data_IF_855807725258
#
_entry.id   IF_855807725258
#
_cell.length_a   1.000
_cell.length_b   1.000
_cell.length_c   1.000
_cell.angle_alpha   90.00
_cell.angle_beta   90.00
_cell.angle_gamma   90.00
#
_symmetry.space_group_name_H-M   'P 1'
#
loop_
_entity.id
_entity.type
_entity.pdbx_description
1 polymer ?
#
# COMPACT_ATOMS: atom_id res chain seq x y z
N UNK A 1 -35.02 -20.25 -0.42
CA UNK A 1 -34.67 -19.89 1.22
C UNK A 1 -33.29 -19.52 1.28
N UNK A 2 -33.17 -18.22 1.75
CA UNK A 2 -31.92 -17.41 1.84
C UNK A 2 -31.06 -18.04 3.15
N UNK A 3 -29.92 -18.01 3.37
CA UNK A 3 -29.12 -18.38 5.18
C UNK A 3 -27.80 -17.80 4.28
N UNK A 4 -27.52 -16.25 4.61
CA UNK A 4 -26.27 -16.10 4.64
C UNK A 4 -25.85 -16.20 5.93
N UNK A 5 -24.92 -15.86 6.53
CA UNK A 5 -24.19 -16.45 8.23
C UNK A 5 -23.68 -14.96 7.70
N UNK A 6 -23.75 -14.15 8.89
CA UNK A 6 -23.31 -12.74 8.84
C UNK A 6 -21.98 -12.85 10.11
N UNK A 7 -20.93 -12.30 10.43
CA UNK A 7 -19.86 -12.24 10.09
C UNK A 7 -19.18 -12.86 11.82
N UNK A 8 -17.45 -13.69 11.08
CA UNK A 8 -16.90 -14.06 12.33
C UNK A 8 -15.97 -12.85 12.92
N UNK A 9 -16.50 -11.64 13.74
CA UNK A 9 -15.61 -11.23 14.84
C UNK A 9 -14.40 -11.52 15.60
N UNK A 10 -14.04 -12.75 15.45
CA UNK A 10 -12.96 -13.67 15.82
C UNK A 10 -11.49 -13.45 15.15
N UNK A 11 -10.55 -12.48 15.50
CA UNK A 11 -9.24 -12.31 14.71
C UNK A 11 -8.41 -13.49 15.82
N UNK A 12 -7.76 -14.42 15.20
CA UNK A 12 -7.03 -15.60 15.76
C UNK A 12 -5.75 -16.17 15.30
N UNK A 13 -4.65 -15.67 16.10
CA UNK A 13 -3.63 -16.48 16.49
C UNK A 13 -2.16 -15.40 16.18
N UNK A 14 -2.11 -14.11 16.13
CA UNK A 14 -0.79 -13.44 16.34
C UNK A 14 -0.66 -12.59 17.35
N UNK A 15 -1.74 -12.30 17.77
CA UNK A 15 -1.84 -11.83 19.09
C UNK A 15 -0.92 -12.89 20.27
N UNK A 16 -0.57 -14.02 19.76
CA UNK A 16 0.09 -14.94 20.33
C UNK A 16 1.27 -15.01 20.36
N UNK A 17 2.18 -14.47 19.21
CA UNK A 17 3.45 -14.46 19.37
C UNK A 17 4.38 -13.33 20.42
N UNK A 18 3.42 -12.17 20.15
CA UNK A 18 3.87 -10.73 21.64
C UNK A 18 3.29 -11.33 22.53
N UNK A 19 2.23 -11.97 22.75
CA UNK A 19 1.30 -12.40 23.86
C UNK A 19 1.91 -13.07 24.34
N UNK A 20 2.56 -14.49 24.05
CA UNK A 20 3.32 -15.60 24.48
C UNK A 20 4.37 -14.95 25.10
N UNK A 21 5.02 -14.21 24.24
CA UNK A 21 6.33 -13.34 24.94
C UNK A 21 6.12 -12.85 26.03
N UNK A 22 5.45 -11.34 25.83
CA UNK A 22 4.44 -10.59 26.98
C UNK A 22 4.21 -11.89 27.99
N UNK A 23 3.64 -12.79 27.81
CA UNK A 23 3.12 -13.47 29.20
C UNK A 23 4.15 -14.68 29.93
N UNK A 24 5.29 -14.73 28.90
CA UNK A 24 6.09 -15.54 29.40
C UNK A 24 7.23 -14.80 30.12
N UNK A 25 6.87 -15.22 31.36
CA UNK A 25 7.73 -15.05 32.62
C UNK A 25 8.97 -15.87 32.76
N UNK A 26 9.41 -16.05 31.98
CA UNK A 26 10.76 -16.90 31.03
C UNK A 26 11.26 -16.64 30.00
N UNK A 27 12.57 -16.65 29.38
CA UNK A 27 12.81 -16.39 28.20
C UNK A 27 12.67 -17.80 27.13
N UNK A 28 12.97 -16.82 25.84
CA UNK A 28 12.68 -17.71 25.41
C UNK A 28 13.58 -19.36 24.47
N UNK A 29 12.56 -20.50 24.36
CA UNK A 29 13.24 -21.37 24.47
C UNK A 29 13.06 -22.00 22.78
N UNK A 30 13.94 -22.16 22.17
CA UNK A 30 13.99 -22.71 20.88
C UNK A 30 13.55 -23.99 20.56
N UNK A 31 13.73 -25.33 21.47
CA UNK A 31 13.75 -26.44 21.72
C UNK A 31 12.15 -26.69 21.74
N UNK A 32 11.65 -26.26 22.34
CA UNK A 32 9.72 -26.30 22.95
C UNK A 32 8.96 -25.19 22.49
N UNK A 33 9.58 -24.15 21.84
CA UNK A 33 8.59 -22.54 21.80
C UNK A 33 8.19 -22.72 19.96
N UNK A 34 7.05 -23.05 20.00
CA UNK A 34 6.83 -22.88 18.70
C UNK A 34 7.24 -21.47 18.17
N UNK A 35 8.00 -21.70 16.83
CA UNK A 35 8.17 -20.41 15.90
C UNK A 35 7.16 -19.76 15.14
N UNK A 36 7.00 -18.89 14.77
CA UNK A 36 5.46 -18.42 13.72
C UNK A 36 6.81 -17.63 13.11
N UNK A 37 6.36 -18.05 11.29
CA UNK A 37 7.10 -17.24 10.63
C UNK A 37 6.85 -15.74 10.46
N UNK A 38 8.33 -14.83 10.10
CA UNK A 38 7.70 -13.60 10.37
C UNK A 38 6.86 -12.96 9.05
N UNK A 39 6.98 -13.73 7.95
CA UNK A 39 5.54 -13.32 6.71
C UNK A 39 3.93 -13.63 7.70
N UNK A 40 3.67 -14.74 8.54
CA UNK A 40 2.45 -14.71 8.75
C UNK A 40 2.08 -13.31 9.56
N UNK A 41 2.81 -12.86 10.37
CA UNK A 41 2.64 -11.15 11.09
C UNK A 41 2.38 -10.33 10.15
N UNK A 42 3.40 -9.97 9.21
CA UNK A 42 3.22 -9.65 8.33
C UNK A 42 1.87 -9.24 7.37
N UNK A 43 1.31 -10.47 6.97
CA UNK A 43 0.22 -10.58 6.40
C UNK A 43 -0.99 -10.32 7.21
N UNK A 44 -0.87 -10.08 8.50
CA UNK A 44 -2.51 -9.92 9.39
C UNK A 44 -1.65 -8.15 9.65
N UNK A 45 -1.03 -7.22 10.14
CA UNK A 45 -1.04 -5.86 10.13
C UNK A 45 -1.35 -5.79 8.74
N UNK A 46 -0.97 -6.30 7.57
CA UNK A 46 -1.53 -5.91 6.42
C UNK A 46 -2.89 -5.87 6.22
N UNK A 47 -3.67 -6.82 6.72
CA UNK A 47 -5.10 -7.30 6.89
C UNK A 47 -5.82 -6.09 7.77
N UNK A 48 -4.93 -6.23 8.66
CA UNK A 48 -5.99 -4.93 9.93
C UNK A 48 -5.75 -4.02 8.90
N UNK A 49 -4.66 -2.99 8.65
CA UNK A 49 -4.75 -1.55 8.03
C UNK A 49 -5.57 -2.03 6.19
N UNK A 50 -5.83 -3.08 6.09
CA UNK A 50 -7.15 -3.38 4.80
C UNK A 50 -8.57 -3.02 5.55
N UNK A 51 -8.60 -3.68 6.46
CA UNK A 51 -10.03 -3.66 7.49
C UNK A 51 -9.93 -2.23 8.25
N UNK A 52 -9.02 -1.39 7.74
CA UNK A 52 -8.89 0.03 9.06
C UNK A 52 -9.35 -0.19 10.18
N UNK A 53 -8.54 -1.31 10.87
CA UNK A 53 -8.72 -1.41 12.67
C UNK A 53 -7.47 -0.69 13.30
N UNK A 54 -7.70 0.25 13.57
CA UNK A 54 -6.74 1.29 14.20
C UNK A 54 -6.45 0.50 15.59
N UNK A 55 -7.27 0.37 16.42
CA UNK A 55 -6.53 -0.15 17.35
C UNK A 55 -6.11 -1.46 17.70
N UNK A 56 -5.28 -2.08 16.43
CA UNK A 56 -4.69 -3.17 16.26
C UNK A 56 -3.33 -2.76 15.78
N UNK A 57 -3.30 -1.88 14.51
CA UNK A 57 -2.12 -1.24 14.10
C UNK A 57 -1.54 -0.33 15.32
N UNK A 58 -2.38 0.29 16.25
CA UNK A 58 -2.02 1.26 17.68
C UNK A 58 -0.98 0.25 18.49
N UNK A 59 -1.73 -1.26 18.74
CA UNK A 59 -1.08 -1.98 19.89
C UNK A 59 -0.15 -2.09 19.21
N UNK A 60 0.39 -3.07 17.71
CA UNK A 60 1.50 -3.56 17.24
C UNK A 60 2.61 -2.52 17.28
N UNK A 61 2.11 -1.14 16.81
CA UNK A 61 3.43 0.25 16.57
C UNK A 61 4.04 0.12 18.19
N UNK A 62 3.10 0.12 19.36
CA UNK A 62 3.34 0.21 20.27
C UNK A 62 4.07 -1.14 20.98
N UNK A 63 4.26 -2.24 20.62
CA UNK A 63 5.31 -2.84 21.15
C UNK A 63 6.69 -2.99 19.93
N UNK A 64 6.31 -2.44 19.02
CA UNK A 64 7.68 -2.46 17.97
C UNK A 64 7.43 -1.40 17.21
N UNK A 65 8.30 0.12 17.92
CA UNK A 65 8.15 1.25 17.41
C UNK A 65 8.83 1.29 15.70
N UNK A 66 10.17 0.67 15.96
CA UNK A 66 10.94 0.50 14.71
C UNK A 66 10.08 -0.42 13.19
N UNK A 67 8.94 -0.36 13.18
CA UNK A 67 8.09 -1.03 12.38
C UNK A 67 7.37 -0.18 11.40
N UNK A 68 7.50 1.34 11.67
CA UNK A 68 7.06 2.14 11.13
C UNK A 68 7.56 2.50 10.14
N UNK A 69 9.05 1.97 9.79
CA UNK A 69 9.75 2.37 8.98
C UNK A 69 10.24 1.00 8.27
N UNK A 70 9.93 -0.17 8.75
CA UNK A 70 10.04 -1.34 8.04
C UNK A 70 9.20 -1.55 7.02
N UNK A 71 9.92 -2.37 5.75
CA UNK A 71 9.11 -2.85 4.55
C UNK A 71 8.23 -4.29 4.99
N UNK A 72 7.20 -4.02 4.44
CA UNK A 72 6.15 -4.99 4.20
C UNK A 72 5.90 -5.71 2.71
N UNK A 73 5.27 -6.70 2.59
CA UNK A 73 5.29 -7.61 1.35
C UNK A 73 3.88 -7.66 0.96
N UNK A 74 3.39 -7.74 -0.39
CA UNK A 74 1.92 -8.35 -0.58
C UNK A 74 2.06 -8.49 -2.11
N UNK A 75 2.13 -9.79 -2.02
CA UNK A 75 1.61 -10.53 -3.45
C UNK A 75 0.19 -10.46 -3.80
N UNK A 76 -0.22 -10.16 -5.29
CA UNK A 76 -1.46 -10.59 -5.85
C UNK A 76 -0.94 -11.20 -7.16
N UNK A 77 -1.79 -12.69 -7.52
CA UNK A 77 -1.60 -13.59 -8.28
C UNK A 77 -2.75 -12.61 -9.60
N UNK A 78 -2.99 -11.89 -10.53
CA UNK A 78 -3.88 -11.66 -11.74
C UNK A 78 -3.60 -12.51 -12.19
N UNK A 79 -3.63 -13.88 -12.97
CA UNK A 79 -3.56 -14.58 -13.88
C UNK A 79 -2.29 -15.74 -13.63
N UNK A 80 -3.31 -17.10 -13.93
CA UNK A 80 -1.70 -18.38 -13.82
C UNK A 80 -1.64 -18.95 -15.31
N UNK A 81 -2.13 -18.03 -15.98
CA UNK A 81 -2.00 -18.69 -17.66
C UNK A 81 -2.55 -17.27 -18.32
N UNK A 82 -1.39 -16.49 -18.68
CA UNK A 82 -0.05 -17.01 -18.52
C UNK A 82 0.12 -16.49 -16.82
N UNK A 83 1.28 -16.83 -16.22
CA UNK A 83 1.54 -16.28 -14.88
C UNK A 83 1.69 -14.72 -15.13
N UNK A 84 1.18 -13.96 -14.18
CA UNK A 84 1.41 -12.77 -13.78
C UNK A 84 1.41 -12.84 -12.28
N UNK A 85 2.20 -12.06 -11.57
CA UNK A 85 2.46 -12.09 -10.21
C UNK A 85 2.66 -10.22 -9.99
N UNK A 86 2.35 -9.64 -9.07
CA UNK A 86 2.50 -8.43 -8.80
C UNK A 86 2.63 -8.50 -7.31
N UNK A 87 3.82 -8.04 -6.92
CA UNK A 87 4.23 -7.60 -5.73
C UNK A 87 4.41 -6.15 -5.46
N UNK A 88 4.31 -5.81 -4.23
CA UNK A 88 4.16 -4.29 -3.66
C UNK A 88 5.21 -4.58 -2.52
N UNK A 89 6.05 -3.65 -2.62
CA UNK A 89 6.78 -3.58 -0.86
C UNK A 89 7.08 -1.92 -0.06
N UNK A 90 6.16 -2.25 0.66
CA UNK A 90 5.82 -0.93 1.06
C UNK A 90 6.34 -0.33 2.89
N UNK A 91 6.02 0.48 3.01
CA UNK A 91 5.71 0.63 4.79
C UNK A 91 3.92 0.59 5.05
N UNK A 92 4.41 0.57 6.06
CA UNK A 92 2.67 0.10 6.68
C UNK A 92 1.75 1.63 5.82
N UNK A 93 2.10 2.45 6.16
CA UNK A 93 2.07 4.06 5.55
C UNK A 93 1.50 3.47 4.18
N UNK A 94 2.27 3.35 3.19
CA UNK A 94 1.77 2.98 1.94
C UNK A 94 0.54 2.03 1.78
N UNK A 95 0.45 1.25 2.52
CA UNK A 95 -0.79 0.15 2.62
C UNK A 95 -1.65 0.46 2.96
N UNK A 96 -1.83 1.93 4.11
CA UNK A 96 -3.04 2.86 4.54
C UNK A 96 -3.26 3.61 3.39
N UNK A 97 -2.39 3.97 2.67
CA UNK A 97 -3.11 4.72 1.18
C UNK A 97 -3.73 3.73 0.27
N UNK A 98 -3.36 3.04 -0.14
CA UNK A 98 -3.34 2.06 -0.84
C UNK A 98 -4.76 1.18 -0.81
N UNK A 99 -5.07 1.26 0.65
CA UNK A 99 -6.41 0.09 1.01
C UNK A 99 -7.79 1.63 1.46
N UNK A 100 -6.58 3.00 1.53
CA UNK A 100 -7.58 3.85 1.65
C UNK A 100 -8.00 3.95 3.10
N UNK A 101 -7.48 3.60 4.12
CA UNK A 101 -7.62 2.80 5.52
C UNK A 101 -6.82 4.36 6.14
N UNK A 102 -8.09 5.08 6.02
CA UNK A 102 -8.21 6.36 6.31
C UNK A 102 -7.49 6.80 8.31
N UNK A 103 -8.38 6.08 9.01
CA UNK A 103 -8.13 6.13 10.52
C UNK A 103 -6.64 5.77 10.88
N UNK A 104 -6.28 4.31 10.16
CA UNK A 104 -4.56 3.79 10.31
C UNK A 104 -3.59 4.87 9.05
N UNK A 105 -4.05 5.65 8.78
CA UNK A 105 -3.26 6.89 7.62
C UNK A 105 -3.11 7.75 8.75
N UNK A 106 -4.28 8.39 8.91
CA UNK A 106 -3.98 9.49 10.10
C UNK A 106 -3.00 8.76 11.22
N UNK A 107 -3.33 7.51 11.78
CA UNK A 107 -2.37 7.72 12.85
C UNK A 107 -0.98 7.77 12.57
N UNK A 108 -1.20 6.87 11.24
CA UNK A 108 0.35 6.34 10.79
C UNK A 108 1.67 7.95 10.71
N UNK A 109 0.67 8.73 9.94
CA UNK A 109 1.36 9.94 10.12
C UNK A 109 1.84 11.16 10.87
N UNK A 110 0.66 10.77 12.03
CA UNK A 110 1.25 11.65 13.25
C UNK A 110 2.13 11.16 14.25
N UNK A 111 2.68 9.77 13.50
CA UNK A 111 3.88 9.34 14.36
C UNK A 111 4.70 9.22 13.16
N UNK A 112 4.80 10.27 12.40
CA UNK A 112 5.63 10.66 11.18
C UNK A 112 6.35 9.65 10.83
N UNK A 113 5.34 8.59 10.14
CA UNK A 113 5.77 7.52 8.83
C UNK A 113 6.14 8.53 7.91
N UNK A 114 7.31 7.98 6.73
CA UNK A 114 7.06 9.32 5.56
C UNK A 114 6.31 8.74 4.82
N UNK A 115 5.81 9.64 3.76
CA UNK A 115 5.39 9.00 2.66
C UNK A 115 5.98 9.12 1.65
N UNK A 116 6.82 9.88 1.64
CA UNK A 116 8.45 9.36 0.69
C UNK A 116 9.16 9.04 0.35
N UNK A 117 8.99 7.60 1.52
CA UNK A 117 9.88 6.37 2.19
C UNK A 117 9.73 5.48 0.64
N UNK A 118 10.95 4.97 -0.32
CA UNK A 118 10.86 4.11 -1.03
C UNK A 118 9.63 3.58 -1.10
N UNK A 119 8.85 2.85 -2.00
CA UNK A 119 8.50 1.64 -2.64
C UNK A 119 8.88 1.00 -3.69
N UNK A 120 8.69 -0.21 -3.83
CA UNK A 120 9.29 -1.09 -4.32
C UNK A 120 7.66 -1.87 -5.34
N UNK A 121 7.70 -1.86 -6.76
CA UNK A 121 6.39 -3.04 -7.54
C UNK A 121 7.55 -3.86 -8.19
N UNK A 122 7.08 -5.16 -7.89
CA UNK A 122 7.83 -5.71 -8.94
C UNK A 122 6.77 -6.48 -9.85
N UNK A 123 6.62 -6.82 -10.95
CA UNK A 123 5.62 -7.36 -11.65
C UNK A 123 6.30 -8.35 -12.91
N UNK A 124 6.15 -9.77 -12.26
CA UNK A 124 6.87 -10.77 -12.78
C UNK A 124 5.29 -11.33 -14.16
N UNK A 125 5.78 -11.60 -15.41
CA UNK A 125 5.07 -12.49 -16.51
C UNK A 125 5.69 -13.77 -16.67
N UNK A 126 5.41 -15.09 -17.09
CA UNK A 126 5.92 -15.77 -17.98
C UNK A 126 4.65 -16.59 -18.60
N UNK A 127 5.21 -17.61 -19.67
CA UNK A 127 3.93 -18.49 -19.50
C UNK A 127 4.10 -19.52 -18.79
N UNK A 128 2.87 -20.88 -18.22
CA UNK A 128 3.30 -21.97 -17.63
C UNK A 128 4.10 -22.94 -17.85
N UNK A 129 5.15 -22.70 -18.94
CA UNK A 129 6.51 -23.87 -18.99
C UNK A 129 7.35 -22.79 -19.00
N UNK A 130 7.38 -21.65 -18.50
CA UNK A 130 8.45 -20.62 -17.89
C UNK A 130 9.13 -20.18 -19.13
N UNK A 131 8.91 -20.22 -20.57
CA UNK A 131 9.34 -19.61 -21.54
C UNK A 131 8.43 -18.09 -21.11
N UNK A 132 9.22 -16.72 -21.91
CA UNK A 132 9.18 -15.30 -22.24
C UNK A 132 9.12 -14.88 -20.79
N UNK A 133 9.89 -15.10 -19.99
CA UNK A 133 9.69 -14.64 -18.48
C UNK A 133 10.29 -12.94 -18.72
N UNK A 134 9.75 -12.37 -18.16
CA UNK A 134 9.86 -10.79 -17.71
C UNK A 134 9.52 -10.30 -16.29
N UNK A 135 10.50 -9.40 -16.25
CA UNK A 135 10.18 -8.93 -14.83
C UNK A 135 10.40 -7.36 -14.65
N UNK A 136 9.74 -6.82 -14.33
CA UNK A 136 9.86 -5.72 -14.27
C UNK A 136 9.46 -5.38 -12.82
N UNK A 137 10.65 -4.19 -12.53
CA UNK A 137 10.94 -3.66 -11.05
C UNK A 137 10.75 -2.14 -11.69
N UNK A 138 9.86 -1.30 -10.42
CA UNK A 138 9.93 -0.12 -10.23
C UNK A 138 9.83 0.48 -8.82
N UNK A 139 10.87 1.54 -8.87
CA UNK A 139 10.72 1.86 -7.26
C UNK A 139 9.86 3.03 -7.37
N UNK A 140 9.32 3.77 -6.22
CA UNK A 140 8.76 5.22 -6.40
C UNK A 140 8.76 5.35 -5.13
N UNK A 141 8.23 6.43 -4.47
CA UNK A 141 7.82 7.32 -3.32
C UNK A 141 6.63 6.69 -2.87
N UNK A 142 6.67 6.36 -1.73
CA UNK A 142 4.98 5.56 -1.28
C UNK A 142 3.82 5.83 -1.57
N UNK A 143 3.73 7.20 -1.62
CA UNK A 143 2.90 8.28 -2.13
C UNK A 143 2.13 7.86 -3.06
N UNK A 144 3.07 7.10 -4.08
CA UNK A 144 2.53 7.39 -5.50
C UNK A 144 1.52 5.71 -5.54
N UNK A 145 1.18 5.42 -4.59
CA UNK A 145 -0.27 4.02 -4.27
C UNK A 145 -1.24 4.70 -4.01
N UNK A 146 -1.37 5.78 -3.81
CA UNK A 146 -2.63 6.90 -4.38
C UNK A 146 -3.47 7.08 -5.49
N UNK A 147 -2.07 6.53 -6.66
CA UNK A 147 -3.05 6.46 -7.63
C UNK A 147 -3.94 5.01 -8.10
N UNK A 148 -3.70 3.67 -6.80
CA UNK A 148 -4.26 2.78 -6.93
C UNK A 148 -5.65 2.88 -5.94
N UNK A 149 -5.47 4.01 -5.03
CA UNK A 149 -6.97 4.61 -4.28
C UNK A 149 -7.56 4.93 -4.93
N UNK A 150 -6.66 6.11 -6.16
CA UNK A 150 -8.27 6.98 -6.64
C UNK A 150 -9.02 6.29 -7.23
N UNK A 151 -10.20 5.97 -6.94
CA UNK A 151 -11.50 5.61 -7.59
C UNK A 151 -12.52 6.09 -7.55
N UNK A 152 -13.38 6.60 -8.64
CA UNK A 152 -14.11 7.31 -8.68
C UNK A 152 -15.84 6.85 -7.59
N UNK A 153 -15.44 5.73 -7.62
CA UNK A 153 -16.77 4.92 -6.66
C UNK A 153 -16.64 5.08 -4.91
N UNK A 154 -14.94 5.65 -4.98
CA UNK A 154 -14.82 5.38 -3.44
C UNK A 154 -14.41 7.01 -2.90
N UNK A 155 -14.87 7.62 -3.88
CA UNK A 155 -15.08 9.69 -3.86
C UNK A 155 -14.24 9.87 -2.44
N UNK A 156 -15.70 9.68 -1.27
CA UNK A 156 -15.52 9.79 -0.20
C UNK A 156 -14.42 9.78 0.70
N UNK A 157 -13.87 8.18 0.58
CA UNK A 157 -13.07 7.51 0.88
C UNK A 157 -11.68 8.46 0.68
N UNK A 158 -11.17 8.31 -1.07
CA UNK A 158 -10.24 9.21 -1.40
C UNK A 158 -10.14 10.69 -1.05
N UNK A 159 -10.94 11.61 -0.45
CA UNK A 159 -10.83 12.87 -0.40
C UNK A 159 -10.82 12.88 1.57
N UNK A 160 -11.06 11.84 2.16
CA UNK A 160 -10.78 11.55 3.59
C UNK A 160 -9.52 11.79 3.36
N UNK A 161 -8.65 10.52 2.39
CA UNK A 161 -7.38 10.08 2.62
C UNK A 161 -6.74 11.73 2.07
N UNK A 162 -6.56 12.45 0.96
CA UNK A 162 -6.26 13.32 0.78
C UNK A 162 -6.36 14.41 1.51
N UNK A 163 -7.39 14.73 2.41
CA UNK A 163 -7.51 15.72 3.95
C UNK A 163 -6.33 15.50 4.88
N UNK A 164 -6.11 13.76 4.63
CA UNK A 164 -5.23 13.12 5.88
C UNK A 164 -3.76 14.11 5.78
N UNK A 165 -3.54 13.84 4.33
CA UNK A 165 -2.31 14.33 3.50
C UNK A 165 -1.95 15.50 3.83
N UNK A 166 -2.97 16.61 3.78
CA UNK A 166 -2.93 17.99 3.63
C UNK A 166 -2.58 18.07 5.12
N UNK A 167 -3.19 17.86 6.00
CA UNK A 167 -3.47 18.11 7.45
C UNK A 167 -1.59 17.88 8.13
N UNK A 168 -1.09 16.85 7.63
CA UNK A 168 0.00 16.43 7.54
C UNK A 168 1.02 17.14 7.23
N UNK A 169 0.98 18.15 6.20
CA UNK A 169 2.20 18.78 5.66
C UNK A 169 2.59 18.13 4.20
N UNK A 170 1.74 17.08 3.54
CA UNK A 170 2.45 16.28 2.74
C UNK A 170 2.55 17.18 1.27
N UNK A 171 4.05 17.72 0.61
CA UNK A 171 3.86 18.06 -0.11
C UNK A 171 3.89 17.52 -1.49
N UNK A 172 3.13 17.26 -2.41
CA UNK A 172 2.82 16.75 -3.22
C UNK A 172 3.43 16.96 -4.73
N UNK A 173 3.34 18.72 -4.34
CA UNK A 173 4.17 20.06 -5.30
C UNK A 173 5.75 19.20 -6.13
N UNK A 174 6.12 18.73 -4.98
CA UNK A 174 7.70 18.13 -4.95
C UNK A 174 7.88 17.04 -5.79
N UNK A 175 9.35 17.54 -7.10
CA UNK A 175 9.49 17.07 -8.03
C UNK A 175 9.97 15.40 -7.48
N UNK A 176 9.47 14.18 -8.04
CA UNK A 176 9.94 13.15 -7.65
C UNK A 176 10.79 12.30 -9.15
N UNK A 177 11.14 11.11 -8.95
CA UNK A 177 12.56 9.98 -9.77
C UNK A 177 11.59 9.07 -9.65
N UNK A 178 11.35 7.88 -10.53
CA UNK A 178 10.99 6.87 -10.67
C UNK A 178 12.48 6.22 -10.85
N UNK A 179 12.64 4.84 -10.54
CA UNK A 179 13.89 4.14 -11.16
C UNK A 179 13.24 2.90 -11.27
N UNK A 180 12.87 2.60 -12.67
CA UNK A 180 12.99 1.24 -13.62
C UNK A 180 13.88 0.26 -13.88
N UNK A 181 13.46 -0.74 -13.93
CA UNK A 181 14.69 -2.16 -14.47
C UNK A 181 13.54 -3.51 -14.78
N UNK A 182 14.01 -3.48 -16.18
CA UNK A 182 13.32 -4.68 -16.63
C UNK A 182 14.20 -5.69 -17.03
N UNK A 183 13.87 -7.01 -16.98
CA UNK A 183 15.00 -7.70 -17.36
C UNK A 183 14.40 -9.71 -17.76
N UNK A 184 14.88 -9.55 -19.11
CA UNK A 184 13.98 -10.19 -19.98
C UNK A 184 15.48 -11.22 -20.47
N UNK A 185 15.52 -12.39 -19.91
CA UNK A 185 16.39 -13.44 -20.11
C UNK A 185 16.00 -14.22 -21.42
N UNK A 186 17.21 -13.96 -22.48
CA UNK A 186 18.59 -13.77 -21.94
C UNK A 186 19.15 -12.62 -21.99
N UNK A 187 18.64 -11.59 -21.81
CA UNK A 187 19.12 -10.08 -22.48
C UNK A 187 19.55 -9.49 -21.21
N UNK A 188 20.59 -8.45 -21.31
CA UNK A 188 20.75 -7.78 -20.08
C UNK A 188 20.01 -7.05 -19.74
N UNK A 189 19.88 -6.77 -18.23
CA UNK A 189 18.99 -5.68 -17.25
C UNK A 189 18.82 -4.38 -18.13
N UNK A 190 17.96 -3.86 -18.69
CA UNK A 190 17.65 -2.83 -18.64
C UNK A 190 17.20 -2.16 -18.03
N UNK A 191 17.86 -0.53 -17.89
CA UNK A 191 17.29 0.40 -16.20
C UNK A 191 17.10 1.74 -16.91
N UNK A 192 16.15 2.72 -16.38
CA UNK A 192 15.84 3.49 -17.23
C UNK A 192 15.47 4.80 -15.52
N UNK A 193 16.04 5.71 -15.68
CA UNK A 193 15.31 6.94 -14.20
C UNK A 193 14.22 7.85 -15.24
N UNK A 194 12.75 7.75 -14.64
CA UNK A 194 11.65 8.66 -15.11
C UNK A 194 12.07 9.68 -14.11
N UNK A 195 11.40 10.83 -14.40
CA UNK A 195 11.55 12.16 -13.75
C UNK A 195 10.26 12.65 -13.98
N UNK A 196 9.16 12.90 -12.75
CA UNK A 196 8.19 14.41 -13.07
C UNK A 196 8.43 15.74 -12.41
N UNK A 197 7.82 16.84 -12.60
CA UNK A 197 7.79 17.32 -12.30
C UNK A 197 7.27 17.87 -10.86
N UNK A 198 6.17 17.43 -11.03
CA UNK A 198 5.74 16.99 -9.31
C UNK A 198 5.09 15.40 -8.92
N UNK A 199 4.41 15.06 -8.27
CA UNK A 199 3.93 13.91 -7.58
C UNK A 199 2.42 14.12 -8.18
N UNK A 200 1.70 14.80 -8.62
CA UNK A 200 0.39 14.74 -9.46
C UNK A 200 0.80 14.35 -11.01
N UNK A 201 1.97 14.74 -11.79
CA UNK A 201 1.97 14.70 -12.94
C UNK A 201 2.65 12.89 -12.90
N UNK A 202 3.17 12.40 -11.69
CA UNK A 202 3.36 11.19 -11.40
C UNK A 202 2.17 10.29 -10.86
N UNK A 203 1.09 10.88 -10.91
CA UNK A 203 -0.23 10.22 -10.32
C UNK A 203 -0.92 9.99 -11.83
N UNK A 204 -0.84 11.06 -12.69
CA UNK A 204 -1.93 10.82 -14.14
C UNK A 204 -1.24 10.12 -14.49
N UNK A 205 0.02 9.87 -14.94
CA UNK A 205 1.11 8.81 -15.32
C UNK A 205 0.70 7.21 -15.00
N UNK A 206 0.81 7.01 -13.67
CA UNK A 206 0.05 5.44 -13.02
C UNK A 206 -1.55 5.43 -13.28
N UNK A 207 -2.34 6.24 -13.39
CA UNK A 207 -3.31 5.96 -13.83
C UNK A 207 -3.87 6.10 -14.89
N UNK A 208 -3.03 6.29 -16.28
CA UNK A 208 -2.75 5.76 -17.50
C UNK A 208 -2.29 4.34 -17.94
N UNK A 209 -1.99 3.56 -16.76
CA UNK A 209 -1.61 2.53 -16.33
C UNK A 209 -3.03 1.65 -16.18
N UNK A 210 -4.05 2.19 -16.57
CA UNK A 210 -5.51 1.51 -15.92
C UNK A 210 -6.49 1.16 -16.62
N UNK A 211 -7.46 0.33 -17.09
CA UNK A 211 -8.12 0.30 -17.99
C UNK A 211 -8.71 1.55 -18.47
N UNK A 212 -8.56 1.74 -20.01
CA UNK A 212 -9.08 3.16 -20.14
C UNK A 212 -10.47 4.03 -19.86
N UNK A 213 -11.31 3.39 -19.58
CA UNK A 213 -12.47 3.51 -19.31
C UNK A 213 -12.62 3.97 -17.30
N UNK A 214 -11.80 2.75 -17.05
CA UNK A 214 -11.87 3.19 -15.91
C UNK A 214 -10.62 4.72 -15.36
N UNK A 215 -9.57 5.05 -15.89
CA UNK A 215 -8.75 5.83 -16.47
C UNK A 215 -9.14 7.26 -16.60
N UNK A 216 -10.49 7.25 -17.28
CA UNK A 216 -10.63 8.35 -17.72
C UNK A 216 -11.67 9.64 -16.46
N UNK A 217 -12.80 8.31 -15.85
CA UNK A 217 -13.13 8.70 -14.33
C UNK A 217 -12.10 9.19 -13.52
N UNK A 218 -10.94 8.44 -13.07
CA UNK A 218 -10.32 8.44 -11.98
C UNK A 218 -9.38 9.41 -12.43
N UNK A 219 -8.65 9.81 -13.67
CA UNK A 219 -7.97 11.01 -14.02
C UNK A 219 -8.83 12.59 -14.01
N UNK A 220 -10.14 12.52 -13.83
CA UNK A 220 -11.01 13.76 -13.77
C UNK A 220 -11.14 13.89 -12.16
N UNK A 221 -11.15 12.81 -11.37
CA UNK A 221 -11.23 12.76 -9.98
C UNK A 221 -9.75 13.72 -9.73
N UNK A 222 -8.80 13.36 -10.21
CA UNK A 222 -7.87 13.57 -9.58
C UNK A 222 -7.54 15.06 -10.03
N UNK A 223 -7.82 15.08 -11.03
CA UNK A 223 -7.64 16.87 -11.77
C UNK A 223 -8.43 17.65 -10.59
N UNK A 224 -9.71 17.39 -9.99
CA UNK A 224 -10.71 17.86 -9.11
C UNK A 224 -10.38 18.06 -7.57
N UNK A 225 -9.16 16.53 -7.20
CA UNK A 225 -8.66 16.91 -5.92
C UNK A 225 -7.44 17.49 -5.91
N UNK A 226 -6.28 17.74 -7.15
CA UNK A 226 -5.66 18.53 -7.44
C UNK A 226 -5.68 20.15 -6.86
N UNK A 227 -7.13 20.75 -7.87
CA UNK A 227 -7.13 21.91 -7.34
C UNK A 227 -7.59 21.97 -6.12
N UNK A 228 -8.83 21.50 -5.01
CA UNK A 228 -8.55 20.89 -3.86
C UNK A 228 -7.74 21.48 -3.09
N UNK A 229 -7.14 20.39 -3.16
CA UNK A 229 -5.67 20.06 -2.54
C UNK A 229 -4.86 21.38 -2.25
N UNK A 230 -4.47 22.35 -3.28
CA UNK A 230 -4.08 23.20 -3.73
C UNK A 230 -4.56 24.68 -2.72
N UNK A 231 -5.70 24.72 -3.21
CA UNK A 231 -6.75 25.65 -2.49
C UNK A 231 -6.86 25.60 -0.90
N UNK A 232 -6.79 24.17 -0.73
CA UNK A 232 -7.42 23.83 1.24
C UNK A 232 -9.00 23.80 1.17
N UNK A 233 -9.35 23.74 -0.01
CA UNK A 233 -11.22 23.85 -0.25
C UNK A 233 -11.81 22.29 0.17
N UNK A 234 -11.34 21.18 0.65
CA UNK A 234 -11.49 20.36 0.67
C UNK A 234 -13.44 20.07 1.25
N UNK A 235 -13.83 21.10 1.67
CA UNK A 235 -15.57 21.28 2.27
C UNK A 235 -16.01 21.38 0.53
N UNK A 236 -15.54 22.11 -0.21
CA UNK A 236 -16.66 22.61 -1.53
C UNK A 236 -16.52 20.95 -2.18
N UNK A 237 -16.22 19.81 -1.78
CA UNK A 237 -16.36 18.16 -2.19
C UNK A 237 -17.60 17.65 -1.62
N UNK A 238 -17.46 18.12 -0.67
CA UNK A 238 -18.63 17.58 -0.04
C UNK A 238 -20.48 17.52 0.16
N UNK A 239 -20.71 18.24 -1.17
CA UNK A 239 -21.29 18.04 -1.34
C UNK A 239 -22.00 18.18 -2.78
N UNK A 240 -21.60 17.06 -2.93
CA UNK A 240 -22.54 17.03 -4.25
C UNK A 240 -22.71 15.35 -4.16
#
# INVERSE_FOLDING_TARGET
MSVYPIPSNKIPAMNMYQEINDCRIREFNDEVDITFPPYIVDKRILKCIEYNNLNYLQAYIKKCPYNIERYFYSENIPSIDPILRKVIISNLLGYAILYRANECLQYLLTISSNPFQSAFFIEYSSKPNGINKKLFMYEAPTVILLANSIQEKKRDEVIKLLMSLRSANVELHLPIALRQQQMEPPNEPVSLILRFIDTWECLEKELEKQDEAEASKNKELLKELKSVYRAEKFDKMKNE
#
